data_IF_016724168707
#
_entry.id   IF_016724168707
#
_cell.length_a   1.000
_cell.length_b   1.000
_cell.length_c   1.000
_cell.angle_alpha   90.00
_cell.angle_beta   90.00
_cell.angle_gamma   90.00
#
_symmetry.space_group_name_H-M   'P 1'
#
loop_
_entity.id
_entity.type
_entity.pdbx_description
1 polymer ?
#
# COMPACT_ATOMS: atom_id res chain seq x y z
N UNK A 1 30.54 11.67 17.76
CA UNK A 1 30.72 10.28 16.79
C UNK A 1 29.93 9.47 16.17
N UNK A 2 28.97 9.16 15.99
CA UNK A 2 27.90 7.54 16.01
C UNK A 2 28.42 7.29 14.88
N UNK A 3 28.61 6.33 14.21
CA UNK A 3 28.96 5.59 13.02
C UNK A 3 27.15 5.11 12.59
N UNK A 4 27.05 5.60 11.42
CA UNK A 4 26.00 5.49 10.30
C UNK A 4 25.79 4.12 10.32
N UNK A 5 24.96 3.57 10.52
CA UNK A 5 24.59 1.85 10.22
C UNK A 5 24.06 2.05 8.94
N UNK A 6 25.17 1.40 7.66
CA UNK A 6 24.72 1.28 6.66
C UNK A 6 23.76 0.51 6.27
N UNK A 7 22.36 0.45 6.50
CA UNK A 7 21.66 -0.59 6.19
C UNK A 7 21.17 -1.29 4.38
N UNK A 8 22.09 -1.20 3.83
CA UNK A 8 22.41 -1.17 2.33
C UNK A 8 22.73 -2.60 1.27
N UNK A 9 23.24 -3.51 2.46
CA UNK A 9 24.14 -4.47 2.26
C UNK A 9 23.08 -6.04 2.69
N UNK A 10 22.21 -6.41 3.78
CA UNK A 10 21.74 -7.71 3.81
C UNK A 10 20.24 -7.77 2.89
N UNK A 11 20.13 -7.67 1.56
CA UNK A 11 18.90 -7.81 1.25
C UNK A 11 19.25 -9.44 0.28
N UNK A 12 19.81 -10.24 -0.07
CA UNK A 12 20.27 -11.21 -0.57
C UNK A 12 20.85 -12.62 0.25
N UNK A 13 20.89 -12.21 1.86
CA UNK A 13 21.78 -13.07 2.76
C UNK A 13 20.18 -13.79 3.33
N UNK A 14 19.92 -15.33 2.58
CA UNK A 14 19.08 -16.15 3.81
C UNK A 14 18.75 -16.18 4.84
N UNK A 15 17.68 -15.19 5.36
CA UNK A 15 17.24 -15.61 6.74
C UNK A 15 17.15 -16.31 7.93
N UNK A 16 18.06 -16.08 8.68
CA UNK A 16 18.75 -17.41 9.70
C UNK A 16 17.42 -17.60 11.03
N UNK A 17 17.33 -18.50 11.90
CA UNK A 17 16.43 -18.85 12.94
C UNK A 17 16.60 -17.62 13.68
N UNK A 18 17.73 -17.09 14.42
CA UNK A 18 17.91 -15.93 15.25
C UNK A 18 17.21 -14.79 14.71
N UNK A 19 17.30 -14.78 13.59
CA UNK A 19 16.43 -13.31 13.16
C UNK A 19 15.04 -13.27 12.93
N UNK A 20 14.82 -14.68 12.61
CA UNK A 20 13.53 -15.32 12.27
C UNK A 20 12.55 -15.22 13.72
N UNK A 21 13.52 -15.61 15.15
CA UNK A 21 12.92 -15.25 16.46
C UNK A 21 12.64 -13.96 16.91
N UNK A 22 13.45 -13.27 16.67
CA UNK A 22 13.63 -11.66 16.78
C UNK A 22 12.45 -10.97 15.84
N UNK A 23 11.85 -11.22 15.20
CA UNK A 23 10.67 -10.86 14.12
C UNK A 23 9.28 -11.14 14.11
N UNK A 24 9.51 -12.59 14.76
CA UNK A 24 8.72 -13.32 15.22
C UNK A 24 7.19 -13.02 15.18
N UNK A 25 7.46 -12.10 16.43
CA UNK A 25 6.26 -11.70 17.17
C UNK A 25 5.69 -10.53 16.16
N UNK A 26 6.22 -9.58 15.43
CA UNK A 26 5.57 -8.40 14.66
C UNK A 26 5.05 -9.49 13.48
N UNK A 27 6.08 -10.29 13.56
CA UNK A 27 5.58 -10.91 11.52
C UNK A 27 3.82 -11.88 11.91
N UNK A 28 4.31 -11.88 13.11
CA UNK A 28 2.81 -12.92 13.96
C UNK A 28 1.53 -11.89 13.81
N UNK A 29 1.92 -10.93 14.59
CA UNK A 29 0.82 -9.80 14.68
C UNK A 29 1.00 -8.50 13.46
N UNK A 30 1.18 -9.38 12.60
CA UNK A 30 1.32 -8.09 11.23
C UNK A 30 1.74 -6.91 11.21
N UNK A 31 2.72 -6.47 11.89
CA UNK A 31 3.35 -5.32 12.56
C UNK A 31 4.33 -5.14 11.60
N UNK A 32 4.98 -5.87 10.66
CA UNK A 32 5.82 -5.68 9.86
C UNK A 32 5.81 -4.56 8.52
N UNK A 33 6.85 -3.30 9.61
CA UNK A 33 6.41 -2.34 8.36
C UNK A 33 6.69 -2.16 6.91
N UNK A 34 7.66 -3.59 6.39
CA UNK A 34 8.64 -3.59 5.37
C UNK A 34 7.62 -4.86 4.75
N UNK A 35 7.24 -5.09 3.23
CA UNK A 35 6.80 -5.86 2.57
C UNK A 35 7.69 -7.49 2.57
N UNK A 36 8.88 -6.95 2.53
CA UNK A 36 10.18 -7.86 2.04
C UNK A 36 10.37 -8.93 3.10
N UNK A 37 10.39 -7.89 4.53
CA UNK A 37 10.55 -9.04 5.50
C UNK A 37 9.88 -10.05 5.65
N UNK A 38 8.54 -9.93 5.72
CA UNK A 38 7.10 -10.13 5.78
C UNK A 38 7.20 -11.99 4.67
N UNK A 39 7.85 -11.04 4.02
CA UNK A 39 8.09 -12.48 2.13
C UNK A 39 8.85 -13.79 2.61
N UNK A 40 10.42 -13.07 3.34
CA UNK A 40 11.24 -13.68 4.14
C UNK A 40 11.05 -14.33 4.94
N UNK A 41 9.99 -13.84 6.15
CA UNK A 41 9.36 -14.88 6.88
C UNK A 41 8.60 -15.68 6.57
N UNK A 42 7.95 -15.46 5.81
CA UNK A 42 6.75 -17.37 5.27
C UNK A 42 7.78 -17.96 4.62
N UNK A 43 9.37 -17.10 3.59
CA UNK A 43 9.83 -18.33 2.88
C UNK A 43 10.59 -19.32 4.09
N UNK A 44 11.05 -18.22 5.03
CA UNK A 44 11.76 -19.39 6.19
C UNK A 44 11.00 -20.58 6.75
N UNK A 45 9.88 -20.00 7.11
CA UNK A 45 8.70 -20.78 7.65
C UNK A 45 8.61 -21.82 7.02
N UNK A 46 8.45 -21.77 5.67
CA UNK A 46 8.60 -23.63 4.68
C UNK A 46 9.46 -23.54 4.60
N UNK A 47 10.70 -23.18 4.72
CA UNK A 47 12.26 -24.18 4.75
C UNK A 47 12.93 -24.72 5.85
N UNK A 48 12.28 -24.07 6.84
CA UNK A 48 12.64 -24.51 8.13
C UNK A 48 11.72 -24.82 9.45
N UNK A 49 11.98 -26.48 9.42
CA UNK A 49 11.43 -27.42 10.20
C UNK A 49 11.43 -26.86 11.49
N UNK A 50 12.46 -26.58 12.33
CA UNK A 50 12.71 -25.75 13.96
C UNK A 50 12.01 -24.82 13.68
N UNK A 51 11.59 -23.54 13.10
CA UNK A 51 10.53 -22.66 12.82
C UNK A 51 9.23 -22.47 12.99
N UNK A 52 9.07 -23.83 11.76
CA UNK A 52 7.89 -24.28 11.42
C UNK A 52 7.18 -24.48 12.71
N UNK A 53 8.16 -26.06 13.62
CA UNK A 53 7.56 -26.62 14.76
C UNK A 53 7.15 -24.99 15.94
N UNK A 54 8.13 -24.32 16.04
CA UNK A 54 7.59 -23.42 16.83
C UNK A 54 6.18 -22.26 17.06
N UNK A 55 6.15 -21.89 15.57
CA UNK A 55 4.84 -21.45 15.24
C UNK A 55 3.64 -22.27 15.26
N UNK A 56 4.06 -23.16 15.51
CA UNK A 56 2.75 -24.45 15.58
C UNK A 56 2.41 -24.74 16.85
N UNK A 57 3.50 -24.39 17.46
CA UNK A 57 3.26 -24.68 18.83
C UNK A 57 2.38 -23.17 20.14
N UNK A 58 2.99 -22.32 19.08
CA UNK A 58 2.78 -20.49 19.66
C UNK A 58 1.36 -20.22 19.19
N UNK A 59 0.57 -20.96 17.51
CA UNK A 59 -0.29 -21.17 16.90
C UNK A 59 -1.53 -22.23 17.84
N UNK A 60 -1.01 -23.36 18.67
CA UNK A 60 -1.89 -24.18 19.61
C UNK A 60 -1.84 -23.63 20.74
N UNK A 61 -0.83 -22.94 21.49
CA UNK A 61 -1.14 -22.24 22.55
C UNK A 61 -1.96 -21.11 22.81
N UNK A 62 -1.97 -20.29 21.75
CA UNK A 62 -2.94 -19.16 21.35
C UNK A 62 -4.43 -19.42 21.13
N UNK A 63 -4.58 -20.43 20.32
CA UNK A 63 -6.04 -21.70 20.41
C UNK A 63 -6.69 -21.54 21.80
N UNK A 64 -5.77 -22.34 22.53
CA UNK A 64 -6.23 -22.97 23.96
C UNK A 64 -6.67 -21.71 24.92
N UNK A 65 -5.30 -20.30 24.67
CA UNK A 65 -6.08 -19.57 25.42
C UNK A 65 -7.27 -18.67 24.91
N UNK A 66 -7.60 -18.61 23.95
CA UNK A 66 -8.71 -18.37 23.17
C UNK A 66 -10.02 -19.15 23.83
N UNK A 67 -9.67 -20.69 23.88
CA UNK A 67 -10.89 -21.21 24.34
C UNK A 67 -11.45 -20.52 26.13
N UNK A 68 -10.38 -20.31 27.03
CA UNK A 68 -10.49 -19.72 28.36
C UNK A 68 -11.55 -18.57 28.15
N UNK A 69 -13.23 -18.60 27.27
CA UNK A 69 -14.20 -17.21 27.47
C UNK A 69 -13.55 -16.61 27.65
N UNK A 70 -13.49 -16.68 29.29
CA UNK A 70 -13.65 -15.54 30.25
C UNK A 70 -12.79 -14.73 30.73
N UNK A 71 -11.48 -14.53 30.13
CA UNK A 71 -10.42 -13.40 31.00
C UNK A 71 -11.03 -12.12 31.24
N UNK A 72 -12.21 -12.28 32.22
CA UNK A 72 -12.63 -10.68 32.34
C UNK A 72 -11.71 -9.99 32.67
N UNK A 73 -11.77 -8.38 32.03
CA UNK A 73 -10.37 -7.96 33.40
C UNK A 73 -11.33 -7.51 34.26
N UNK A 74 -10.53 -7.12 35.54
CA UNK A 74 -11.53 -6.59 36.75
C UNK A 74 -12.14 -5.31 36.84
N UNK A 75 -12.78 -5.33 37.47
CA UNK A 75 -14.20 -4.13 37.07
C UNK A 75 -13.71 -2.90 37.29
N UNK A 76 -12.25 -2.15 38.00
CA UNK A 76 -11.33 -1.01 37.45
C UNK A 76 -10.76 -0.64 36.39
N UNK A 77 -10.20 -1.89 35.99
CA UNK A 77 -9.47 -2.34 34.46
C UNK A 77 -9.92 -0.97 33.76
N UNK A 78 -11.29 -0.73 32.67
CA UNK A 78 -11.30 -0.09 31.84
C UNK A 78 -11.11 1.25 32.05
N UNK A 79 -11.29 2.32 33.66
CA UNK A 79 -11.28 3.34 34.32
C UNK A 79 -9.49 3.76 34.16
N UNK A 80 -9.09 2.27 34.77
CA UNK A 80 -7.26 2.76 35.06
C UNK A 80 -6.82 2.95 33.80
N UNK A 81 -7.42 2.22 32.39
CA UNK A 81 -6.94 2.23 31.67
C UNK A 81 -7.28 3.82 30.74
N UNK A 82 -8.60 3.88 30.68
CA UNK A 82 -8.41 5.41 30.56
C UNK A 82 -7.79 6.53 30.72
N UNK A 83 -7.60 6.78 32.07
CA UNK A 83 -6.89 7.79 32.95
C UNK A 83 -5.57 7.27 32.39
N UNK A 84 -4.90 5.70 32.35
CA UNK A 84 -3.32 5.84 31.41
C UNK A 84 -3.16 6.47 29.91
N UNK A 85 -4.58 5.96 29.10
CA UNK A 85 -4.51 6.85 27.76
C UNK A 85 -4.62 8.42 27.80
N UNK A 86 -5.29 8.86 29.10
CA UNK A 86 -5.33 10.12 28.75
C UNK A 86 -3.78 10.86 29.38
N UNK A 87 -3.11 10.08 30.10
CA UNK A 87 -1.94 10.82 30.35
C UNK A 87 -0.63 10.62 29.47
N UNK A 88 -0.44 9.61 28.79
CA UNK A 88 0.18 9.43 27.77
C UNK A 88 0.23 10.60 26.87
N UNK A 89 0.88 11.39 26.70
CA UNK A 89 0.71 11.99 25.20
C UNK A 89 1.39 11.21 24.03
N UNK A 90 0.31 11.19 23.10
CA UNK A 90 0.04 10.61 22.07
C UNK A 90 1.60 11.39 21.42
N UNK A 91 2.50 10.47 21.57
CA UNK A 91 3.73 11.33 20.99
C UNK A 91 3.05 11.59 19.51
N UNK A 92 2.87 12.70 18.72
CA UNK A 92 3.07 13.24 17.66
C UNK A 92 3.60 12.91 16.70
N UNK A 93 3.64 12.10 15.38
CA UNK A 93 5.14 11.65 14.92
C UNK A 93 5.78 13.52 14.83
N UNK A 94 6.95 13.07 15.47
CA UNK A 94 8.10 14.01 15.13
C UNK A 94 8.00 14.67 13.74
N UNK A 95 7.49 15.77 13.19
CA UNK A 95 7.82 16.33 11.79
C UNK A 95 9.10 16.16 11.82
N UNK A 96 9.53 14.70 11.02
CA UNK A 96 11.02 15.20 10.07
C UNK A 96 11.27 16.00 9.36
N UNK A 97 11.28 16.99 9.41
CA UNK A 97 11.82 18.19 8.34
C UNK A 97 13.08 18.18 8.75
N UNK A 98 13.42 17.23 7.40
CA UNK A 98 14.70 17.58 6.84
C UNK A 98 15.56 18.45 6.84
N UNK A 99 16.71 18.57 7.46
CA UNK A 99 17.47 19.45 7.40
C UNK A 99 17.85 20.67 6.11
N UNK A 100 17.31 19.86 5.21
CA UNK A 100 17.59 20.41 3.76
C UNK A 100 16.16 21.44 3.68
N UNK A 101 15.31 21.11 4.27
CA UNK A 101 13.93 22.17 3.89
C UNK A 101 13.94 23.53 3.40
N UNK A 102 14.94 24.43 3.96
CA UNK A 102 15.02 25.39 3.43
C UNK A 102 16.28 25.57 2.19
N UNK A 103 16.51 25.02 1.99
CA UNK A 103 17.65 24.56 0.44
C UNK A 103 16.60 24.46 -0.09
N UNK A 104 15.47 22.69 -0.40
CA UNK A 104 14.86 23.25 -1.61
C UNK A 104 13.76 23.87 -1.74
N UNK A 105 13.14 25.41 -0.71
CA UNK A 105 12.28 26.08 -1.09
C UNK A 105 13.42 27.17 -1.55
N UNK A 106 14.82 27.73 -1.15
CA UNK A 106 15.58 28.40 -1.98
C UNK A 106 15.71 27.92 -3.36
N UNK A 107 15.60 26.76 -3.69
CA UNK A 107 15.95 26.44 -5.34
C UNK A 107 15.06 26.26 -5.33
N UNK A 108 13.33 25.98 -5.37
CA UNK A 108 12.36 26.31 -6.02
C UNK A 108 12.34 27.73 -6.16
N UNK A 109 12.44 28.69 -5.33
CA UNK A 109 12.62 30.38 -5.64
C UNK A 109 13.35 30.84 -6.85
N UNK A 110 14.78 30.32 -6.82
CA UNK A 110 15.68 30.18 -7.20
C UNK A 110 15.23 30.11 -8.68
N UNK A 111 14.70 28.89 -9.07
CA UNK A 111 14.57 28.19 -10.19
C UNK A 111 13.14 29.37 -11.13
N UNK A 112 11.87 29.18 -10.19
CA UNK A 112 11.27 30.52 -10.85
C UNK A 112 11.91 31.53 -10.81
N UNK A 113 12.12 32.30 -10.46
CA UNK A 113 13.03 33.56 -10.41
C UNK A 113 13.73 33.80 -11.89
N UNK A 114 14.52 32.34 -12.44
CA UNK A 114 15.38 32.18 -13.56
C UNK A 114 14.11 31.61 -14.91
N UNK A 115 12.87 31.53 -14.36
CA UNK A 115 12.59 31.28 -15.47
C UNK A 115 11.47 32.34 -16.01
N UNK A 116 11.17 33.47 -14.92
CA UNK A 116 10.72 34.87 -15.13
C UNK A 116 11.44 35.69 -15.78
N UNK A 117 12.84 35.53 -15.50
CA UNK A 117 13.70 36.47 -16.39
C UNK A 117 13.99 35.80 -17.45
N UNK A 118 14.02 34.55 -18.00
CA UNK A 118 14.69 33.80 -18.89
C UNK A 118 12.90 34.44 -20.01
N UNK A 119 11.85 34.10 -19.80
CA UNK A 119 10.72 34.26 -20.62
C UNK A 119 10.49 36.17 -20.98
N UNK A 120 11.18 36.93 -20.45
CA UNK A 120 11.29 38.41 -20.19
C UNK A 120 12.37 38.56 -21.51
N UNK A 121 13.31 37.43 -21.26
CA UNK A 121 14.99 37.96 -22.03
C UNK A 121 14.80 36.58 -23.31
N UNK A 122 14.00 36.30 -23.47
CA UNK A 122 13.87 35.59 -24.69
C UNK A 122 12.83 36.15 -25.80
N UNK A 123 13.30 37.29 -26.89
CA UNK A 123 12.40 37.52 -27.85
C UNK A 123 11.88 36.55 -28.41
N UNK A 124 10.46 36.63 -28.91
CA UNK A 124 9.32 35.90 -29.10
C UNK A 124 9.61 35.64 -30.31
N UNK A 125 10.27 34.99 -30.92
CA UNK A 125 10.54 34.16 -32.50
C UNK A 125 8.90 33.84 -32.75
N UNK A 126 8.18 34.38 -33.31
CA UNK A 126 6.82 34.22 -33.85
C UNK A 126 7.31 33.62 -34.93
N UNK A 127 7.90 31.67 -34.39
CA UNK A 127 7.66 30.94 -35.47
C UNK A 127 6.25 30.34 -35.38
N UNK A 128 5.59 30.51 -36.90
CA UNK A 128 4.23 30.51 -36.65
C UNK A 128 3.87 28.75 -35.91
N UNK A 129 3.49 28.58 -35.26
CA UNK A 129 2.94 27.60 -34.78
C UNK A 129 1.53 27.05 -35.81
N UNK A 130 1.66 26.13 -36.30
CA UNK A 130 0.75 24.98 -37.16
C UNK A 130 -0.36 24.78 -36.16
N UNK A 131 -1.81 25.11 -36.48
CA UNK A 131 -3.01 24.63 -35.87
C UNK A 131 -2.48 23.74 -34.80
N UNK A 132 -2.40 23.79 -33.20
CA UNK A 132 -2.74 22.55 -32.16
C UNK A 132 -3.95 21.53 -32.41
N UNK A 133 -3.54 20.46 -32.88
CA UNK A 133 -4.32 19.66 -33.60
C UNK A 133 -3.76 18.36 -32.94
N UNK A 134 -4.11 18.27 -31.62
CA UNK A 134 -4.24 17.08 -30.96
C UNK A 134 -4.42 17.49 -29.38
N UNK A 135 -6.00 17.28 -28.91
CA UNK A 135 -6.46 17.43 -28.20
C UNK A 135 -5.99 16.09 -27.42
N UNK A 136 -4.80 16.06 -26.53
CA UNK A 136 -4.42 14.80 -25.75
C UNK A 136 -5.94 14.74 -24.17
N UNK A 137 -7.03 14.33 -24.29
CA UNK A 137 -7.30 14.70 -23.38
C UNK A 137 -6.79 13.41 -22.65
N UNK A 138 -6.69 13.76 -21.01
CA UNK A 138 -5.48 12.95 -20.17
C UNK A 138 -7.01 11.59 -20.28
N UNK A 139 -6.70 10.50 -20.13
CA UNK A 139 -7.99 9.63 -19.65
C UNK A 139 -8.78 9.88 -18.12
N UNK A 140 -9.65 10.43 -17.89
CA UNK A 140 -10.01 11.00 -16.32
C UNK A 140 -10.96 9.94 -16.05
N UNK A 141 -10.08 9.17 -15.22
CA UNK A 141 -10.42 7.95 -14.70
C UNK A 141 -12.16 8.07 -14.39
N UNK A 142 -13.24 6.69 -14.55
CA UNK A 142 -14.20 6.83 -14.59
C UNK A 142 -14.24 5.71 -13.07
N UNK A 143 -15.42 6.07 -12.10
CA UNK A 143 -15.29 5.06 -11.08
C UNK A 143 -16.58 4.75 -11.46
N UNK A 144 -16.96 3.11 -11.79
CA UNK A 144 -18.17 2.40 -11.98
C UNK A 144 -18.07 1.53 -10.55
N UNK A 145 -19.09 2.12 -9.85
CA UNK A 145 -19.13 1.82 -8.95
C UNK A 145 -20.59 0.50 -9.09
N UNK A 146 -19.91 -0.51 -8.83
CA UNK A 146 -20.99 -2.22 -8.74
C UNK A 146 -21.10 -2.04 -7.50
N UNK A 147 -22.79 -2.39 -6.84
CA UNK A 147 -23.29 -2.51 -5.82
C UNK A 147 -22.96 -3.79 -5.59
N UNK A 148 -23.14 -5.05 -6.09
CA UNK A 148 -22.88 -6.04 -6.52
C UNK A 148 -21.69 -6.87 -5.52
N UNK A 149 -20.50 -6.54 -5.65
CA UNK A 149 -18.94 -6.69 -5.29
C UNK A 149 -18.44 -5.90 -4.40
N UNK A 150 -17.37 -6.54 -3.18
CA UNK A 150 -16.93 -5.57 -2.30
C UNK A 150 -15.59 -4.92 -2.90
N UNK A 151 -15.14 -4.96 -3.87
CA UNK A 151 -14.18 -4.18 -4.85
C UNK A 151 -14.25 -3.53 -5.83
N UNK A 152 -13.67 -1.87 -5.88
CA UNK A 152 -13.32 -1.54 -6.92
C UNK A 152 -13.03 -1.51 -7.97
N UNK A 153 -12.91 -1.39 -8.91
CA UNK A 153 -12.09 -1.84 -10.20
C UNK A 153 -11.94 -0.57 -11.10
N UNK A 154 -10.47 -0.07 -11.11
CA UNK A 154 -9.85 1.00 -12.11
C UNK A 154 -10.00 0.30 -13.57
N UNK A 155 -10.54 0.63 -14.55
CA UNK A 155 -10.50 0.22 -16.09
C UNK A 155 -10.22 2.00 -16.81
N UNK A 156 -9.18 1.63 -17.58
CA UNK A 156 -9.02 2.97 -18.71
C UNK A 156 -10.23 2.64 -19.99
N UNK A 157 -11.19 3.11 -20.05
CA UNK A 157 -12.24 3.63 -20.79
C UNK A 157 -11.15 4.08 -22.07
N UNK A 158 -10.80 3.17 -23.24
CA UNK A 158 -10.47 3.43 -24.53
C UNK A 158 -12.28 3.98 -25.51
N UNK A 159 -12.04 5.65 -25.43
CA UNK A 159 -13.14 5.44 -26.10
C UNK A 159 -12.98 5.26 -27.85
N UNK A 160 -12.81 4.44 -28.24
CA UNK A 160 -12.86 4.43 -29.68
C UNK A 160 -13.36 5.98 -30.48
N UNK A 161 -12.62 6.73 -31.89
CA UNK A 161 -13.05 7.60 -32.16
C UNK A 161 -14.15 7.92 -33.08
N UNK A 162 -15.41 8.30 -32.90
CA UNK A 162 -16.50 8.31 -33.65
C UNK A 162 -16.30 8.03 -35.16
N UNK A 163 -17.04 7.36 -35.96
CA UNK A 163 -17.36 6.77 -37.21
C UNK A 163 -18.12 5.94 -37.78
N UNK A 164 -19.19 5.45 -36.84
CA UNK A 164 -19.39 4.70 -37.61
C UNK A 164 -21.16 4.25 -36.84
N UNK A 165 -21.89 4.31 -37.58
CA UNK A 165 -23.31 3.82 -37.06
C UNK A 165 -24.03 3.06 -36.39
N UNK A 166 -24.71 4.06 -34.91
CA UNK A 166 -25.66 3.14 -34.35
C UNK A 166 -26.52 2.21 -34.60
N UNK A 167 -25.92 0.60 -34.57
CA UNK A 167 -26.65 -0.39 -34.51
C UNK A 167 -27.07 -1.37 -33.27
N UNK A 168 -28.33 -1.13 -33.07
CA UNK A 168 -28.83 -2.10 -32.37
C UNK A 168 -29.20 -3.48 -33.01
N UNK A 169 -28.73 -4.25 -33.10
CA UNK A 169 -29.80 -5.21 -32.04
C UNK A 169 -29.29 -5.69 -30.67
N UNK A 170 -29.27 -6.38 -29.68
CA UNK A 170 -30.72 -7.30 -28.96
C UNK A 170 -30.05 -8.76 -29.01
N UNK A 171 -29.27 -9.65 -28.56
CA UNK A 171 -29.56 -10.98 -28.27
C UNK A 171 -28.29 -11.10 -27.20
N UNK A 172 -29.43 -11.34 -26.29
CA UNK A 172 -28.15 -12.11 -24.94
C UNK A 172 -27.91 -13.87 -25.21
N UNK A 173 -26.78 -13.66 -25.29
CA UNK A 173 -26.23 -15.20 -25.78
C UNK A 173 -25.53 -15.37 -24.22
N UNK A 174 -25.43 -16.18 -23.40
CA UNK A 174 -24.66 -16.82 -22.02
C UNK A 174 -24.68 -18.49 -23.19
N UNK A 175 -23.84 -18.78 -22.90
CA UNK A 175 -23.25 -20.33 -22.71
C UNK A 175 -23.13 -20.82 -21.22
N UNK A 176 -24.23 -20.51 -20.39
CA UNK A 176 -24.89 -21.09 -19.25
C UNK A 176 -24.04 -22.81 -19.14
N UNK A 177 -23.42 -23.04 -18.85
CA UNK A 177 -22.96 -24.58 -18.68
C UNK A 177 -23.42 -25.41 -18.10
N UNK A 178 -24.36 -25.71 -17.77
CA UNK A 178 -25.88 -26.27 -16.51
C UNK A 178 -24.69 -28.08 -16.57
N UNK A 179 -24.04 -27.42 -15.64
CA UNK A 179 -23.97 -29.38 -14.76
C UNK A 179 -25.14 -29.72 -14.03
N UNK A 180 -25.66 -30.59 -14.90
CA UNK A 180 -26.65 -31.51 -14.43
C UNK A 180 -26.54 -32.85 -13.44
N UNK A 181 -26.55 -32.68 -12.15
CA UNK A 181 -25.99 -33.97 -11.48
C UNK A 181 -27.01 -34.75 -11.73
N UNK A 182 -26.86 -36.10 -12.36
CA UNK A 182 -27.88 -37.08 -12.20
C UNK A 182 -27.21 -38.17 -10.86
N UNK A 183 -28.29 -38.25 -9.98
CA UNK A 183 -28.36 -39.58 -9.41
C UNK A 183 -29.59 -40.14 -8.86
N UNK A 184 -30.15 -40.87 -7.94
CA UNK A 184 -28.87 -42.53 -7.81
C UNK A 184 -29.51 -43.54 -9.24
#
# INVERSE_FOLDING_TARGET
>A
MCAGRTGGLDLDRPMDCTEFLRHYSDYRDARLAEPLVARRMRRHLRACPRCMRYDARVSRAVTVLKTFSDLEPSSGFRRKLAGRLLAEPIAAPEPVMPASAGLMVALMAATGVALVVWDRASPTTAESLPPASASMQAPVPAVIANPGIPFVSFTTLAVPPFGGGWRTPGAIDQPFVSHTAIGP
#
